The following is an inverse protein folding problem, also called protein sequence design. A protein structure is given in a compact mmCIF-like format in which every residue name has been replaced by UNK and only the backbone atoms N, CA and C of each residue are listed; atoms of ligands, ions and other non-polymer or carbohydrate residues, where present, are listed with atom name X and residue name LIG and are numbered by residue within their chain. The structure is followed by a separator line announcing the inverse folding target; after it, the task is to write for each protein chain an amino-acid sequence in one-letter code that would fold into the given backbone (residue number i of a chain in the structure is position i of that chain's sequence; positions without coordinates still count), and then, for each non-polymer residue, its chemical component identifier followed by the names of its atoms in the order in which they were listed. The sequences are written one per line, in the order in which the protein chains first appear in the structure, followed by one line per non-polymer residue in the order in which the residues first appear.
data_IF_998996728482
#
_entry.id   IF_998996728482
#
_cell.length_a   1.000
_cell.length_b   1.000
_cell.length_c   1.000
_cell.angle_alpha   90.00
_cell.angle_beta   90.00
_cell.angle_gamma   90.00
#
_symmetry.space_group_name_H-M   'P 1'
#
loop_
_entity.id
_entity.type
_entity.pdbx_description
1 polymer ?
#
# COMPACT_ATOMS: atom_id res chain seq x y z
N UNK A 1 7.47 -3.67 -19.51
CA UNK A 1 6.66 -3.23 -18.56
C UNK A 1 5.89 -2.08 -19.51
N UNK A 2 6.76 -0.78 -19.91
CA UNK A 2 6.35 0.30 -21.07
C UNK A 2 5.60 -0.25 -22.50
N UNK A 3 5.71 -1.65 -22.76
CA UNK A 3 4.46 -2.20 -23.26
C UNK A 3 3.29 -2.39 -23.62
N UNK A 4 3.49 -3.19 -21.94
CA UNK A 4 2.20 -4.22 -21.78
C UNK A 4 1.14 -2.54 -21.01
N UNK A 5 1.47 -1.47 -20.50
CA UNK A 5 1.12 -0.33 -20.13
C UNK A 5 0.20 0.43 -21.39
N UNK A 6 0.70 0.70 -21.81
CA UNK A 6 0.50 0.99 -23.45
C UNK A 6 -0.56 0.10 -24.20
N UNK A 7 -0.64 -1.23 -23.92
CA UNK A 7 -1.80 -1.85 -25.37
C UNK A 7 -2.99 -1.84 -23.64
N UNK A 8 -3.20 -1.45 -22.72
CA UNK A 8 -4.26 -0.89 -21.59
C UNK A 8 -5.20 -0.04 -22.04
N UNK A 9 -4.42 0.76 -23.64
CA UNK A 9 -5.20 1.98 -23.77
C UNK A 9 -6.32 1.57 -24.81
N UNK A 10 -5.61 -0.06 -25.44
CA UNK A 10 -7.24 -0.72 -26.55
C UNK A 10 -7.76 -1.48 -25.88
N UNK A 11 -8.01 -1.35 -24.46
CA UNK A 11 -9.04 -2.72 -23.66
C UNK A 11 -10.16 -1.96 -23.90
N UNK A 12 -11.02 -2.57 -23.84
CA UNK A 12 -12.53 -2.40 -23.52
C UNK A 12 -13.29 -1.49 -21.97
N UNK A 13 -13.81 -1.14 -21.79
CA UNK A 13 -14.65 -0.80 -20.21
C UNK A 13 -14.57 -1.99 -19.68
N UNK A 14 -14.75 -3.28 -19.97
CA UNK A 14 -15.32 -4.18 -19.60
C UNK A 14 -14.20 -5.38 -18.89
N UNK A 15 -13.07 -5.10 -19.73
CA UNK A 15 -11.89 -5.75 -19.52
C UNK A 15 -10.93 -5.04 -18.60
N UNK A 16 -11.42 -3.88 -18.44
CA UNK A 16 -10.51 -2.84 -17.55
C UNK A 16 -11.26 -2.67 -16.43
N UNK A 17 -12.72 -3.25 -16.17
CA UNK A 17 -12.98 -3.14 -14.84
C UNK A 17 -12.65 -4.80 -14.24
N UNK A 18 -12.94 -5.98 -14.95
CA UNK A 18 -12.21 -6.90 -14.67
C UNK A 18 -10.78 -6.80 -14.16
N UNK A 19 -10.22 -6.20 -14.81
CA UNK A 19 -8.86 -6.41 -14.07
C UNK A 19 -8.79 -5.16 -13.19
N UNK A 20 -9.12 -4.40 -12.98
CA UNK A 20 -8.97 -3.86 -11.68
C UNK A 20 -9.89 -4.89 -10.50
N UNK A 21 -10.90 -5.15 -10.89
CA UNK A 21 -11.58 -6.59 -9.76
C UNK A 21 -10.75 -7.02 -9.32
N UNK A 22 -9.85 -7.48 -9.80
CA UNK A 22 -9.22 -8.29 -10.58
C UNK A 22 -7.87 -8.19 -9.10
N UNK A 23 -7.04 -6.91 -9.47
CA UNK A 23 -5.99 -6.58 -9.01
C UNK A 23 -6.09 -5.96 -7.44
N UNK A 24 -7.73 -5.03 -7.40
CA UNK A 24 -8.28 -5.28 -6.18
C UNK A 24 -8.47 -6.60 -5.15
N UNK A 25 -8.71 -7.28 -5.52
CA UNK A 25 -8.82 -8.94 -4.10
C UNK A 25 -7.48 -9.27 -4.44
N UNK A 26 -6.75 -9.25 -5.12
CA UNK A 26 -4.77 -9.42 -4.49
C UNK A 26 -4.46 -8.71 -3.90
N UNK A 27 -4.82 -7.51 -3.79
CA UNK A 27 -4.61 -5.90 -3.02
C UNK A 27 -5.61 -6.71 -1.52
N UNK A 28 -6.41 -6.60 -1.27
CA UNK A 28 -7.00 -6.72 -0.48
C UNK A 28 -6.85 -8.23 0.03
N UNK A 29 -6.72 -9.13 -0.37
CA UNK A 29 -6.04 -9.81 0.13
C UNK A 29 -4.77 -10.04 1.06
N UNK A 30 -3.58 -9.73 0.06
CA UNK A 30 -1.96 -9.45 0.67
C UNK A 30 -2.07 -8.65 2.01
N UNK A 31 -2.99 -7.80 2.11
CA UNK A 31 -3.20 -6.55 3.11
C UNK A 31 -3.93 -7.55 4.54
N UNK A 32 -5.10 -8.18 4.16
CA UNK A 32 -5.35 -9.52 5.58
C UNK A 32 -4.17 -10.56 5.91
N UNK A 33 -3.35 -11.05 4.79
CA UNK A 33 -2.71 -11.72 5.19
C UNK A 33 -1.29 -11.17 5.74
N UNK A 34 -0.74 -9.96 5.51
CA UNK A 34 0.44 -9.68 6.21
C UNK A 34 0.20 -8.78 7.04
N UNK A 35 -1.38 -8.38 7.76
CA UNK A 35 -1.95 -6.99 8.35
C UNK A 35 -2.80 -7.14 9.16
N UNK A 36 -2.09 -6.79 10.62
CA UNK A 36 -3.04 -7.89 11.96
C UNK A 36 -5.03 -6.64 11.71
N UNK A 37 -3.91 -5.12 11.71
CA UNK A 37 -4.69 -3.99 11.26
C UNK A 37 -6.18 -4.29 10.38
N UNK A 38 -5.42 -4.56 9.03
CA UNK A 38 -6.66 -4.79 7.93
C UNK A 38 -7.11 -6.13 8.07
N UNK A 39 -6.54 -7.10 8.72
CA UNK A 39 -7.97 -8.28 8.72
C UNK A 39 -8.91 -7.91 9.73
N UNK A 40 -8.56 -7.13 11.17
CA UNK A 40 -9.81 -6.90 11.56
C UNK A 40 -10.71 -5.74 11.27
N UNK A 41 -10.17 -4.72 10.29
CA UNK A 41 -11.18 -3.67 9.44
C UNK A 41 -11.83 -4.67 8.52
N UNK A 42 -11.60 -5.55 7.74
CA UNK A 42 -11.92 -5.92 6.48
C UNK A 42 -12.53 -7.11 6.59
N UNK A 43 -12.39 -7.51 8.07
CA UNK A 43 -13.24 -9.05 8.65
C UNK A 43 -14.68 -9.62 7.79
N UNK A 44 -15.54 -8.34 7.71
CA UNK A 44 -16.52 -8.31 7.36
C UNK A 44 -17.68 -8.02 5.83
N UNK A 45 -16.23 -7.81 4.65
CA UNK A 45 -16.52 -8.24 3.34
C UNK A 45 -15.37 -9.45 2.96
N UNK A 46 -16.59 -9.72 1.92
CA UNK A 46 -16.52 -11.16 1.29
C UNK A 46 -14.92 -10.37 -0.10
N UNK A 47 -13.78 -10.79 0.43
CA UNK A 47 -12.86 -10.28 -0.88
C UNK A 47 -12.76 -10.95 -1.52
N UNK A 48 -13.34 -12.45 -1.94
CA UNK A 48 -13.33 -13.42 -2.71
C UNK A 48 -14.26 -12.57 -4.00
N UNK A 49 -14.87 -12.30 -3.60
CA UNK A 49 -16.41 -11.71 -4.13
C UNK A 49 -16.09 -9.94 -4.93
N UNK A 50 -15.52 -9.83 -3.93
CA UNK A 50 -14.97 -8.00 -4.24
C UNK A 50 -14.68 -7.47 -5.68
N UNK A 51 -15.15 -6.26 -6.20
CA UNK A 51 -15.32 -5.46 -7.26
C UNK A 51 -15.07 -4.07 -6.46
N UNK A 52 -14.65 -3.22 -7.98
CA UNK A 52 -14.44 -2.05 -7.65
C UNK A 52 -15.55 -1.40 -6.82
N UNK A 53 -16.80 -1.53 -7.02
CA UNK A 53 -18.19 -1.22 -6.68
C UNK A 53 -18.45 -1.37 -5.08
N UNK A 54 -17.51 -2.71 -4.38
CA UNK A 54 -17.52 -3.02 -3.00
C UNK A 54 -16.69 -1.61 -2.11
N UNK A 55 -16.06 -0.79 -2.81
CA UNK A 55 -15.20 0.10 -2.25
C UNK A 55 -15.73 1.04 -1.43
N UNK A 56 -16.81 1.30 -1.23
CA UNK A 56 -17.66 2.24 -0.93
C UNK A 56 -17.68 1.49 0.50
N UNK A 57 -17.63 0.18 0.94
CA UNK A 57 -17.85 -0.33 1.88
C UNK A 57 -17.05 -0.77 2.59
N UNK A 58 -15.71 -0.43 2.30
CA UNK A 58 -13.95 -0.27 2.89
C UNK A 58 -13.70 0.68 3.76
N UNK A 59 -13.31 0.82 5.09
CA UNK A 59 -13.47 1.45 5.95
C UNK A 59 -12.03 2.26 5.57
N UNK A 60 -12.57 3.66 5.66
CA UNK A 60 -11.91 4.76 4.93
C UNK A 60 -10.22 4.34 6.27
N UNK A 61 -8.62 4.44 5.99
CA UNK A 61 -8.07 4.79 6.51
C UNK A 61 -7.36 6.43 6.68
N UNK A 62 -7.53 6.94 7.63
CA UNK A 62 -6.81 8.61 7.98
C UNK A 62 -5.06 8.21 8.07
N UNK A 63 -4.07 9.52 7.58
CA UNK A 63 -2.89 9.51 8.17
C UNK A 63 -2.60 9.33 9.27
N UNK A 64 -3.89 9.56 10.59
CA UNK A 64 -3.88 9.47 11.71
C UNK A 64 -3.94 8.03 12.07
N UNK A 65 -4.51 6.95 11.33
CA UNK A 65 -4.30 5.69 11.57
C UNK A 65 -3.24 4.80 11.19
N UNK A 66 -2.84 5.54 10.11
CA UNK A 66 -1.72 5.05 9.69
C UNK A 66 -0.23 4.61 10.96
N UNK A 67 0.03 6.11 11.03
CA UNK A 67 1.23 7.08 12.02
C UNK A 67 0.80 5.75 13.42
N UNK A 68 -0.45 5.97 14.06
CA UNK A 68 -0.74 5.03 15.28
C UNK A 68 -0.69 3.72 15.01
N UNK A 69 -1.05 2.81 14.14
CA UNK A 69 -0.99 1.59 14.53
C UNK A 69 -0.25 1.21 13.00
N UNK A 70 1.26 1.48 12.58
CA UNK A 70 2.04 1.64 11.60
C UNK A 70 2.29 0.15 11.66
N UNK A 71 3.29 -0.18 12.81
CA UNK A 71 4.08 -1.53 13.29
C UNK A 71 2.73 -2.66 12.65
N UNK A 72 1.41 -2.49 13.02
CA UNK A 72 0.56 -3.38 12.79
C UNK A 72 -0.32 -3.44 11.20
N UNK A 73 -0.40 -2.01 10.73
CA UNK A 73 -0.43 -2.13 9.04
C UNK A 73 0.43 -2.73 8.21
N UNK A 74 2.00 -2.10 8.29
CA UNK A 74 2.77 -2.62 7.59
C UNK A 74 2.71 -4.40 7.39
N UNK A 75 3.01 -4.85 5.84
CA UNK A 75 2.51 -6.20 5.26
C UNK A 75 3.92 -7.23 6.33
N UNK A 76 5.31 -6.50 6.28
CA UNK A 76 6.65 -7.00 6.25
C UNK A 76 7.26 -7.08 7.39
N UNK A 77 7.08 -8.28 8.57
CA UNK A 77 6.87 -8.18 9.92
C UNK A 77 8.65 -7.57 10.30
N UNK A 78 9.46 -7.48 9.30
CA UNK A 78 10.86 -6.60 9.80
C UNK A 78 10.56 -5.21 9.59
N UNK A 79 9.78 -4.63 8.96
CA UNK A 79 9.47 -2.91 9.41
C UNK A 79 8.92 -2.56 10.64
N UNK A 80 9.33 -1.45 11.03
CA UNK A 80 8.74 -1.22 12.29
C UNK A 80 8.56 0.57 11.71
N UNK A 81 8.20 1.45 12.17
CA UNK A 81 7.78 2.83 12.69
C UNK A 81 9.15 3.55 12.86
N UNK A 82 9.54 3.01 14.17
CA UNK A 82 10.62 3.77 14.70
C UNK A 82 11.51 3.31 13.58
N UNK A 83 12.19 2.24 13.07
CA UNK A 83 13.20 2.06 11.81
C UNK A 83 13.29 3.08 10.95
N UNK A 84 11.75 3.06 10.19
CA UNK A 84 11.46 4.09 9.36
C UNK A 84 12.10 5.77 9.87
N UNK A 85 11.70 6.44 10.31
CA UNK A 85 11.79 7.39 11.40
C UNK A 85 13.42 7.66 11.14
N UNK A 86 14.10 6.86 11.91
CA UNK A 86 15.70 6.45 12.24
C UNK A 86 16.44 6.59 10.36
N UNK A 87 15.97 5.75 9.57
CA UNK A 87 16.50 5.52 8.48
C UNK A 87 16.20 7.13 7.90
N UNK A 88 14.98 7.50 7.66
CA UNK A 88 14.76 8.91 7.16
C UNK A 88 15.90 10.54 7.80
N UNK A 89 15.64 10.13 9.00
CA UNK A 89 16.93 11.18 9.79
C UNK A 89 18.47 10.71 9.20
N UNK A 90 18.91 9.73 8.75
CA UNK A 90 20.57 9.05 8.52
C UNK A 90 20.60 9.16 7.21
N UNK A 91 19.60 9.13 6.31
CA UNK A 91 19.70 8.92 4.64
C UNK A 91 20.28 10.52 4.23
N UNK A 92 21.05 10.54 3.73
CA UNK A 92 21.79 11.48 2.61
C UNK A 92 21.21 11.04 1.09
N UNK A 93 20.63 10.85 0.54
CA UNK A 93 20.67 10.14 -0.90
C UNK A 93 19.66 8.94 -1.03
N UNK A 94 19.71 8.20 -2.08
CA UNK A 94 19.22 7.30 -2.44
C UNK A 94 19.08 5.76 -1.02
N UNK A 95 19.52 6.31 -0.31
CA UNK A 95 19.37 4.90 0.66
C UNK A 95 17.84 3.64 0.54
N UNK A 96 18.09 2.80 0.58
CA UNK A 96 17.23 1.96 0.63
C UNK A 96 17.07 1.04 2.11
N UNK A 97 15.97 1.36 3.02
CA UNK A 97 15.92 0.68 4.03
C UNK A 97 16.01 -0.95 3.88
N UNK A 98 17.13 -2.05 4.64
CA UNK A 98 17.13 -3.24 4.58
C UNK A 98 17.78 -3.42 2.86
N UNK A 99 17.67 -2.96 2.21
CA UNK A 99 18.38 -3.13 0.62
C UNK A 99 17.40 -3.25 0.35
N UNK A 100 15.72 -2.76 0.43
CA UNK A 100 14.93 -3.38 -0.24
C UNK A 100 13.82 -2.27 0.23
N UNK A 101 13.64 -1.36 0.77
CA UNK A 101 12.41 -0.44 0.93
C UNK A 101 13.02 0.63 0.96
N UNK A 102 11.98 1.51 -0.30
CA UNK A 102 12.02 3.13 -0.33
C UNK A 102 11.44 3.73 0.38
N UNK A 103 11.66 4.22 1.87
CA UNK A 103 11.17 5.05 2.92
C UNK A 103 10.95 6.63 2.33
N UNK A 104 9.51 7.35 2.20
CA UNK A 104 8.97 8.97 2.06
C UNK A 104 8.49 9.41 3.38
N UNK A 105 8.22 10.26 3.76
CA UNK A 105 7.78 11.24 4.66
C UNK A 105 6.93 12.18 4.30
N UNK A 106 6.11 11.96 3.93
CA UNK A 106 5.42 13.57 3.25
C UNK A 106 5.60 14.89 4.23
N UNK A 107 5.57 15.97 3.55
CA UNK A 107 5.91 17.01 4.47
C UNK A 107 4.70 17.20 4.66
N UNK A 108 4.29 18.08 6.44
CA UNK A 108 3.03 18.00 6.80
C UNK A 108 3.09 19.32 7.14
N UNK A 109 1.99 19.96 6.20
CA UNK A 109 1.80 21.18 6.16
C UNK A 109 0.51 21.13 7.50
N UNK A 110 0.26 20.17 7.51
CA UNK A 110 -1.00 19.96 8.61
C UNK A 110 -0.21 19.34 10.21
N UNK A 111 0.96 19.48 10.41
CA UNK A 111 1.58 18.79 11.98
C UNK A 111 2.17 17.55 11.99
N UNK A 112 1.09 16.67 11.30
CA UNK A 112 1.50 15.40 10.95
C UNK A 112 2.19 14.78 10.11
N UNK A 113 3.68 14.27 9.77
CA UNK A 113 4.02 13.64 8.89
C UNK A 113 3.90 12.23 8.58
N UNK A 114 3.19 11.77 6.93
CA UNK A 114 3.10 10.42 6.91
C UNK A 114 4.27 9.93 6.30
N UNK A 115 4.55 8.61 7.10
CA UNK A 115 5.56 7.52 6.41
C UNK A 115 5.21 6.68 5.83
N UNK A 116 5.94 6.52 4.47
CA UNK A 116 5.22 5.65 3.17
C UNK A 116 6.47 4.65 2.93
N UNK A 117 6.36 3.67 2.87
CA UNK A 117 6.92 2.53 2.35
C UNK A 117 6.83 2.12 0.66
N UNK A 118 7.58 1.59 -0.04
CA UNK A 118 7.49 0.79 -1.07
C UNK A 118 9.04 -0.10 -1.34
N UNK A 119 8.34 -1.45 -1.85
CA UNK A 119 9.16 -2.27 -2.00
C UNK A 119 9.57 -1.98 -3.34
N UNK A 120 11.20 -1.52 -3.25
CA UNK A 120 12.07 -1.48 -4.60
C UNK A 120 11.53 -2.52 -5.12
N UNK A 121 11.43 -3.55 -5.28
CA UNK A 121 11.59 -4.88 -6.53
C UNK A 121 10.23 -4.78 -7.30
N UNK A 122 9.18 -4.39 -6.30
CA UNK A 122 8.19 -4.08 -6.81
C UNK A 122 8.24 -2.38 -7.69
N UNK A 123 9.44 -2.45 -8.27
CA UNK A 123 9.32 -1.36 -9.27
C UNK A 123 8.83 -1.05 -10.95
N UNK A 124 7.25 -2.19 -10.34
CA UNK A 124 5.89 -1.54 -11.61
C UNK A 124 5.12 -0.54 -10.51
N UNK A 125 4.39 -0.38 -10.59
CA UNK A 125 3.73 1.26 -10.05
C UNK A 125 3.40 0.69 -8.99
N UNK A 126 4.00 1.48 -8.15
CA UNK A 126 4.56 1.73 -6.69
C UNK A 126 2.56 0.62 -6.02
N UNK A 127 3.39 -0.30 -5.68
CA UNK A 127 2.71 -1.01 -4.19
C UNK A 127 3.45 -0.41 -2.87
N UNK A 128 2.18 0.52 -2.40
CA UNK A 128 2.49 0.52 -1.09
C UNK A 128 2.31 0.24 -0.35
N UNK A 129 3.13 -0.71 0.87
CA UNK A 129 3.69 -1.28 1.76
C UNK A 129 2.43 -0.86 2.86
N UNK A 130 2.09 0.41 3.17
CA UNK A 130 1.01 1.02 3.98
C UNK A 130 0.26 1.85 3.38
N UNK A 131 -0.96 1.34 3.17
CA UNK A 131 -2.09 2.08 2.00
C UNK A 131 -3.17 1.09 1.88
#
# INVERSE_FOLDING_TARGET
MLPEYLARIEWSVARLRAERSRALRGLMTAAVRGSRWHRERLGGIDIARMTEADLEAVPVMTRADLMEHFDEIVTDRRLSRQQCERHLEGVHGDGYLLGEYHVVASAGSSGQRGIYVYDAAAAGPVTVVAG
#
